data_IF_730139684748
#
_entry.id   IF_730139684748
#
_cell.length_a   1.000
_cell.length_b   1.000
_cell.length_c   1.000
_cell.angle_alpha   90.00
_cell.angle_beta   90.00
_cell.angle_gamma   90.00
#
_symmetry.space_group_name_H-M   'P 1'
#
loop_
_entity.id
_entity.type
_entity.pdbx_description
1 polymer ?
#
# COMPACT_ATOMS: atom_id res chain seq x y z
N UNK A 1 32.19 0.50 25.60
CA UNK A 1 31.08 0.92 26.29
C UNK A 1 30.31 0.30 24.53
N UNK A 2 29.18 -0.14 25.29
CA UNK A 2 28.15 -0.35 24.39
C UNK A 2 27.63 0.94 23.99
N UNK A 3 27.87 2.00 22.52
CA UNK A 3 27.15 3.30 22.93
C UNK A 3 25.54 3.31 23.19
N UNK A 4 25.10 3.93 23.57
CA UNK A 4 23.46 3.89 23.84
C UNK A 4 23.23 4.08 22.38
N UNK A 5 22.13 3.65 22.45
CA UNK A 5 20.95 3.52 21.13
C UNK A 5 20.76 5.23 20.96
N UNK A 6 20.47 5.61 19.85
CA UNK A 6 19.83 6.98 19.67
C UNK A 6 18.12 6.66 19.66
N UNK A 7 17.58 7.56 20.47
CA UNK A 7 16.09 7.61 20.14
C UNK A 7 15.79 8.65 19.38
N UNK A 8 14.26 8.43 19.09
CA UNK A 8 13.70 9.16 18.56
C UNK A 8 13.25 11.03 19.45
N UNK A 9 13.45 12.13 18.37
CA UNK A 9 13.25 13.51 19.68
C UNK A 9 12.33 13.58 20.47
N UNK A 10 11.11 13.20 19.54
CA UNK A 10 9.46 13.33 19.91
C UNK A 10 8.95 11.88 19.53
N UNK A 11 8.07 11.27 20.46
CA UNK A 11 6.85 10.59 20.10
C UNK A 11 5.72 10.38 18.46
N UNK A 12 6.03 11.92 18.34
CA UNK A 12 5.04 12.12 17.03
C UNK A 12 6.68 12.10 16.18
N UNK A 13 7.20 12.02 15.80
CA UNK A 13 8.72 11.76 14.77
C UNK A 13 8.41 10.11 14.87
N UNK A 14 8.04 9.19 15.39
CA UNK A 14 8.18 7.85 15.54
C UNK A 14 6.45 7.85 14.62
N UNK A 15 5.49 8.21 15.59
CA UNK A 15 4.22 8.10 15.05
C UNK A 15 4.28 8.36 13.16
N UNK A 16 4.65 9.57 13.07
CA UNK A 16 4.89 9.48 11.49
C UNK A 16 5.64 9.18 11.16
N UNK A 17 6.78 8.37 11.05
CA UNK A 17 7.89 7.62 10.90
C UNK A 17 7.22 6.51 10.25
N UNK A 18 5.97 5.52 11.18
CA UNK A 18 5.20 4.81 11.35
C UNK A 18 4.66 4.75 9.91
N UNK A 19 3.74 5.98 10.36
CA UNK A 19 2.54 6.02 9.26
C UNK A 19 2.47 6.44 7.77
N UNK A 20 4.35 7.09 7.84
CA UNK A 20 4.81 7.02 5.91
C UNK A 20 5.26 5.78 5.89
N UNK A 21 5.43 4.99 6.41
CA UNK A 21 5.86 3.46 6.39
C UNK A 21 5.00 2.48 6.07
N UNK A 22 3.94 2.52 6.60
CA UNK A 22 2.77 1.93 6.31
C UNK A 22 1.64 2.69 5.24
N UNK A 23 1.50 3.77 5.07
CA UNK A 23 0.91 4.53 3.95
C UNK A 23 2.17 4.40 2.96
N UNK A 24 1.74 3.89 1.82
CA UNK A 24 3.07 3.53 0.55
C UNK A 24 1.78 4.01 -0.77
N UNK A 25 2.66 3.51 -1.82
CA UNK A 25 1.79 3.26 -2.92
C UNK A 25 0.70 2.23 -3.08
N UNK A 26 0.61 1.30 -2.19
CA UNK A 26 -0.02 0.13 -2.31
C UNK A 26 -1.29 0.70 -2.05
N UNK A 27 -1.72 1.49 -0.75
CA UNK A 27 -2.66 2.81 -0.38
C UNK A 27 -3.73 3.16 -1.67
N UNK A 28 -2.42 3.61 -2.59
CA UNK A 28 -3.35 4.37 -3.81
C UNK A 28 -3.34 3.89 -4.49
N UNK A 29 -2.99 2.76 -5.68
CA UNK A 29 -3.47 2.17 -6.27
C UNK A 29 -4.00 0.93 -6.52
N UNK A 30 -3.23 -0.06 -5.13
CA UNK A 30 -3.30 -1.55 -5.20
C UNK A 30 -4.66 -1.72 -4.48
N UNK A 31 -4.85 -1.03 -3.16
CA UNK A 31 -6.03 -0.97 -2.84
C UNK A 31 -7.11 -0.55 -3.16
N UNK A 32 -7.60 0.04 -4.05
CA UNK A 32 -8.52 0.00 -5.22
C UNK A 32 -8.57 -0.67 -5.80
N UNK A 33 -7.71 -1.29 -6.82
CA UNK A 33 -7.94 -2.14 -8.16
C UNK A 33 -8.19 -3.27 -6.56
N UNK A 34 -7.79 -3.69 -6.22
CA UNK A 34 -8.26 -4.96 -5.51
C UNK A 34 -9.74 -4.76 -5.01
N UNK A 35 -10.28 -3.55 -4.40
CA UNK A 35 -11.53 -3.86 -4.06
C UNK A 35 -11.99 -3.63 -5.28
N UNK A 36 -12.09 -3.09 -6.71
CA UNK A 36 -12.30 -3.67 -7.98
C UNK A 36 -12.51 -5.13 -8.02
N UNK A 37 -10.98 -5.50 -8.35
CA UNK A 37 -11.45 -6.84 -8.64
C UNK A 37 -12.62 -7.62 -7.76
N UNK A 38 -12.45 -7.46 -6.91
CA UNK A 38 -13.62 -8.01 -5.69
C UNK A 38 -14.60 -7.31 -5.28
N UNK A 39 -15.29 -6.40 -5.80
CA UNK A 39 -16.70 -6.42 -5.67
C UNK A 39 -16.83 -5.54 -4.48
N UNK A 40 -16.44 -4.61 -3.92
CA UNK A 40 -16.49 -3.17 -3.16
C UNK A 40 -17.68 -3.53 -2.44
N UNK A 41 -18.14 -3.70 -0.74
CA UNK A 41 -19.17 -3.19 -0.21
C UNK A 41 -18.82 -2.78 0.94
N UNK A 42 -19.33 -1.68 1.97
CA UNK A 42 -19.12 -0.91 3.19
C UNK A 42 -20.67 -0.66 3.70
N UNK A 43 -21.66 -1.21 3.30
CA UNK A 43 -23.08 -0.68 3.56
C UNK A 43 -23.67 -1.49 5.03
N UNK A 44 -23.34 -2.88 4.63
CA UNK A 44 -24.30 -4.02 5.76
C UNK A 44 -23.18 -4.60 6.90
N UNK A 45 -22.53 -4.79 7.30
CA UNK A 45 -21.42 -5.11 8.50
C UNK A 45 -20.74 -4.17 9.12
N UNK A 46 -20.55 -3.24 8.93
CA UNK A 46 -20.02 -2.16 9.99
C UNK A 46 -20.84 -2.15 11.55
N UNK A 47 -22.15 -2.63 11.31
CA UNK A 47 -22.53 -2.85 12.72
C UNK A 47 -22.20 -3.72 13.58
N UNK A 48 -22.55 -5.12 13.18
CA UNK A 48 -21.92 -6.64 13.66
C UNK A 48 -20.50 -6.30 13.57
N UNK A 49 -19.63 -6.08 13.03
CA UNK A 49 -18.11 -5.64 12.78
C UNK A 49 -17.62 -4.88 14.02
N UNK A 50 -18.14 -4.14 14.40
CA UNK A 50 -17.61 -3.60 15.31
C UNK A 50 -18.41 -3.24 16.45
N UNK A 51 -19.41 -4.66 17.08
CA UNK A 51 -20.00 -5.52 17.92
C UNK A 51 -19.15 -6.71 17.79
N UNK A 52 -18.29 -7.32 17.22
CA UNK A 52 -17.26 -8.63 17.43
C UNK A 52 -15.84 -7.75 17.69
N UNK A 53 -15.42 -6.54 17.15
CA UNK A 53 -14.10 -6.22 17.53
C UNK A 53 -14.15 -5.68 19.40
N UNK A 54 -15.36 -4.72 19.41
CA UNK A 54 -15.32 -4.15 21.20
C UNK A 54 -15.86 -5.46 22.09
N UNK A 55 -16.36 -6.58 21.68
CA UNK A 55 -16.84 -7.68 22.88
C UNK A 55 -16.27 -8.68 22.41
N UNK A 56 -15.36 -9.09 21.81
CA UNK A 56 -14.22 -10.11 21.21
C UNK A 56 -12.95 -10.12 21.43
N UNK A 57 -12.51 -9.10 20.16
CA UNK A 57 -10.86 -8.54 19.52
C UNK A 57 -10.45 -7.57 20.88
N UNK A 58 -10.91 -6.84 21.28
CA UNK A 58 -10.29 -6.17 22.22
C UNK A 58 -9.53 -6.98 23.42
N UNK A 59 -10.89 -7.75 23.99
CA UNK A 59 -10.64 -8.02 25.14
C UNK A 59 -9.82 -9.21 25.00
N UNK A 60 -9.82 -10.24 23.95
CA UNK A 60 -8.96 -11.41 23.77
C UNK A 60 -7.10 -10.63 23.77
N UNK A 61 -7.24 -9.68 22.81
CA UNK A 61 -6.06 -8.72 22.54
C UNK A 61 -5.24 -8.01 23.92
N UNK A 62 -5.76 -7.49 24.90
CA UNK A 62 -6.12 -7.08 26.38
C UNK A 62 -5.09 -8.44 26.88
N UNK A 63 -6.14 -9.59 26.92
CA UNK A 63 -5.69 -11.09 27.51
C UNK A 63 -4.30 -11.26 27.22
N UNK A 64 -3.90 -11.63 26.19
CA UNK A 64 -2.73 -11.90 25.64
C UNK A 64 -1.69 -10.88 25.68
N UNK A 65 -1.55 -9.68 25.71
CA UNK A 65 -0.62 -8.38 26.48
C UNK A 65 -0.56 -8.75 27.73
N UNK A 66 -1.12 -8.71 28.54
CA UNK A 66 -1.12 -8.68 30.07
C UNK A 66 -1.24 -10.31 30.46
N UNK A 67 -0.98 -11.23 29.77
CA UNK A 67 -0.27 -12.63 30.12
C UNK A 67 1.10 -12.73 29.76
N UNK A 68 1.00 -12.23 28.47
CA UNK A 68 2.68 -12.04 28.13
C UNK A 68 3.49 -10.60 28.94
N UNK A 69 2.64 -10.10 29.50
CA UNK A 69 3.57 -9.30 30.42
C UNK A 69 3.66 -9.56 31.69
N UNK A 70 3.11 -10.52 32.20
CA UNK A 70 2.50 -11.36 33.67
C UNK A 70 3.87 -12.09 33.65
N UNK A 71 3.89 -13.43 32.68
CA UNK A 71 4.55 -14.15 32.67
C UNK A 71 6.18 -13.59 31.97
N UNK A 72 6.64 -12.48 31.90
CA UNK A 72 7.95 -12.64 31.07
C UNK A 72 8.60 -13.43 30.55
N UNK A 73 8.24 -14.26 29.86
CA UNK A 73 8.57 -15.56 29.03
C UNK A 73 7.47 -15.93 27.39
N UNK A 74 8.32 -16.46 27.10
CA UNK A 74 8.32 -16.66 25.21
C UNK A 74 7.03 -17.31 25.37
N UNK A 75 5.65 -16.87 24.39
CA UNK A 75 4.42 -17.06 24.71
C UNK A 75 4.11 -19.05 24.85
N UNK A 76 4.89 -19.50 24.18
CA UNK A 76 5.15 -21.43 24.24
C UNK A 76 5.30 -21.39 25.79
N UNK A 77 6.69 -21.03 26.27
CA UNK A 77 6.48 -21.01 28.22
C UNK A 77 5.66 -20.56 28.69
N UNK A 78 4.48 -19.51 28.41
CA UNK A 78 3.69 -18.45 29.12
C UNK A 78 2.78 -19.61 29.49
N UNK A 79 2.01 -20.86 27.78
CA UNK A 79 1.04 -21.46 27.82
C UNK A 79 1.12 -22.51 28.62
N UNK A 80 2.78 -22.91 28.95
CA UNK A 80 2.97 -24.73 29.22
C UNK A 80 2.69 -23.76 30.93
N UNK A 81 2.84 -23.25 31.62
CA UNK A 81 2.56 -22.98 32.95
C UNK A 81 1.17 -22.63 33.04
N UNK A 82 0.29 -22.18 32.51
CA UNK A 82 -1.43 -22.08 32.54
C UNK A 82 -1.67 -23.13 32.21
N UNK A 83 -1.60 -23.64 31.41
CA UNK A 83 -2.41 -25.33 30.84
C UNK A 83 -1.85 -25.96 30.35
N UNK A 84 -1.11 -27.13 31.00
CA UNK A 84 -0.17 -28.25 29.93
C UNK A 84 -1.13 -28.41 28.82
N UNK A 85 -2.53 -28.54 28.98
CA UNK A 85 -3.36 -29.33 27.64
C UNK A 85 -3.71 -29.00 26.75
N UNK A 86 -3.12 -27.39 27.04
CA UNK A 86 -3.40 -26.33 25.29
C UNK A 86 -1.77 -26.63 24.64
N UNK A 87 -0.85 -27.35 24.57
CA UNK A 87 0.25 -28.01 23.70
C UNK A 87 -0.19 -27.88 22.74
N UNK A 88 -1.51 -28.55 22.23
CA UNK A 88 -1.96 -29.18 21.01
C UNK A 88 -2.95 -28.23 20.25
N UNK A 89 -3.16 -27.19 21.09
CA UNK A 89 -4.00 -26.28 20.21
C UNK A 89 -3.49 -25.27 19.99
N UNK A 90 -1.76 -24.86 19.92
CA UNK A 90 -1.29 -23.59 19.24
C UNK A 90 -0.94 -23.29 18.00
N UNK A 91 -1.32 -24.90 16.78
CA UNK A 91 -1.31 -24.39 15.42
C UNK A 91 -2.56 -24.22 15.12
N UNK A 92 -3.30 -22.54 15.36
CA UNK A 92 -4.45 -22.51 14.98
C UNK A 92 -3.90 -22.31 13.33
N UNK A 93 -3.52 -22.86 13.02
CA UNK A 93 -3.72 -23.32 11.07
C UNK A 93 -4.40 -24.40 10.27
N UNK A 94 -4.57 -25.29 11.41
CA UNK A 94 -5.45 -27.03 10.87
C UNK A 94 -7.18 -26.14 10.11
N UNK A 95 -7.60 -25.50 11.01
CA UNK A 95 -8.92 -25.45 10.76
C UNK A 95 -9.49 -24.18 10.04
N UNK A 96 -8.72 -23.36 10.14
CA UNK A 96 -9.11 -22.06 9.13
C UNK A 96 -9.17 -22.60 7.81
N UNK A 97 -7.88 -22.93 6.94
CA UNK A 97 -7.89 -23.93 5.94
C UNK A 97 -8.59 -24.87 5.45
N UNK A 98 -8.79 -26.02 6.23
CA UNK A 98 -9.13 -27.27 5.77
C UNK A 98 -11.18 -26.77 6.31
N UNK A 99 -12.07 -25.93 6.58
CA UNK A 99 -13.13 -25.99 6.33
C UNK A 99 -13.56 -24.56 5.03
N UNK A 100 -12.78 -24.27 4.34
CA UNK A 100 -12.50 -22.97 3.24
C UNK A 100 -12.48 -24.44 2.19
N UNK A 101 -11.51 -24.94 2.41
CA UNK A 101 -10.97 -26.11 1.40
C UNK A 101 -11.65 -27.27 1.09
N UNK A 102 -13.25 -27.69 2.17
CA UNK A 102 -14.34 -28.18 2.30
C UNK A 102 -14.98 -27.70 1.45
N UNK A 103 -15.43 -26.14 1.51
CA UNK A 103 -15.96 -25.10 0.73
C UNK A 103 -15.62 -25.11 -0.62
N UNK A 104 -14.40 -25.15 -1.04
CA UNK A 104 -14.05 -24.84 -1.67
C UNK A 104 -14.12 -26.06 -3.65
N UNK A 105 -14.32 -27.22 -2.82
CA UNK A 105 -15.00 -28.12 -3.32
C UNK A 105 -16.36 -27.84 -4.61
N UNK A 106 -17.27 -27.23 -3.74
CA UNK A 106 -18.89 -27.17 -3.78
C UNK A 106 -19.12 -25.70 -4.64
N UNK A 107 -18.11 -24.96 -4.79
CA UNK A 107 -18.99 -23.64 -5.26
C UNK A 107 -18.35 -22.70 -5.52
N UNK A 108 -18.35 -21.85 -7.02
CA UNK A 108 -17.46 -20.80 -7.49
C UNK A 108 -18.44 -19.60 -7.68
N UNK A 109 -17.73 -18.75 -8.21
CA UNK A 109 -18.15 -17.14 -7.95
C UNK A 109 -18.28 -16.28 -7.41
N UNK A 110 -17.69 -14.73 -7.53
CA UNK A 110 -16.71 -13.83 -7.46
C UNK A 110 -17.02 -12.50 -6.38
N UNK A 111 -16.15 -12.59 -5.53
CA UNK A 111 -15.57 -10.99 -4.97
C UNK A 111 -16.26 -9.67 -3.59
N UNK A 112 -16.23 -10.22 -2.44
CA UNK A 112 -16.20 -9.09 -1.68
C UNK A 112 -15.72 -8.24 -0.37
N UNK A 113 -14.96 -7.69 -1.14
CA UNK A 113 -13.10 -7.66 -0.60
C UNK A 113 -13.09 -6.65 0.61
N UNK A 114 -13.95 -6.01 1.08
CA UNK A 114 -13.71 -4.93 2.22
C UNK A 114 -14.30 -5.77 3.58
N UNK A 115 -15.17 -6.55 3.52
CA UNK A 115 -15.36 -7.29 4.98
C UNK A 115 -14.66 -7.88 5.17
N UNK A 116 -13.87 -9.20 4.43
CA UNK A 116 -12.52 -9.79 5.32
C UNK A 116 -11.31 -8.56 5.33
N UNK A 117 -11.57 -7.70 4.74
CA UNK A 117 -10.17 -6.70 5.09
C UNK A 117 -10.27 -6.24 6.50
N UNK A 118 -11.41 -5.32 6.76
CA UNK A 118 -11.94 -5.00 7.79
C UNK A 118 -11.77 -5.96 9.23
N UNK A 119 -12.58 -7.57 8.59
CA UNK A 119 -12.16 -8.59 9.90
C UNK A 119 -10.78 -8.69 10.09
N UNK A 120 -10.01 -9.05 9.02
CA UNK A 120 -8.48 -9.52 9.04
C UNK A 120 -7.55 -7.78 9.75
N UNK A 121 -8.18 -6.68 9.63
CA UNK A 121 -7.07 -6.13 10.07
C UNK A 121 -7.46 -5.71 11.71
N UNK A 122 -8.63 -6.06 12.43
CA UNK A 122 -9.05 -6.15 13.78
C UNK A 122 -8.30 -7.89 14.43
N UNK A 123 -8.66 -8.73 13.52
CA UNK A 123 -7.90 -10.28 14.02
C UNK A 123 -6.75 -10.46 13.99
N UNK A 124 -5.91 -9.64 12.97
CA UNK A 124 -4.67 -10.21 12.42
C UNK A 124 -3.68 -8.77 13.04
N UNK A 125 -4.36 -8.13 12.00
CA UNK A 125 -3.28 -6.87 11.30
C UNK A 125 -3.16 -6.14 12.79
N UNK A 126 -4.02 -5.61 13.24
CA UNK A 126 -3.84 -4.55 14.81
C UNK A 126 -3.08 -5.64 15.95
N UNK A 127 -3.34 -6.87 16.30
CA UNK A 127 -2.32 -7.68 17.42
C UNK A 127 -1.17 -7.67 16.80
N UNK A 128 -0.97 -8.40 15.46
CA UNK A 128 0.35 -8.49 14.87
C UNK A 128 0.93 -7.62 14.76
N UNK A 129 0.56 -6.10 14.44
CA UNK A 129 1.65 -4.97 14.63
C UNK A 129 1.69 -4.56 15.85
N UNK A 130 0.77 -4.47 17.39
CA UNK A 130 1.69 -4.51 18.24
C UNK A 130 2.20 -5.27 18.83
N UNK A 131 2.51 -6.60 18.72
CA UNK A 131 3.35 -7.47 19.05
C UNK A 131 4.91 -6.88 18.44
N UNK A 132 4.90 -7.03 17.43
CA UNK A 132 6.19 -6.20 16.50
C UNK A 132 6.55 -4.98 17.27
N UNK A 133 5.55 -4.01 17.46
CA UNK A 133 5.96 -2.70 17.80
C UNK A 133 6.52 -3.04 19.34
N UNK A 134 5.95 -3.98 20.05
CA UNK A 134 6.39 -4.18 21.85
C UNK A 134 7.50 -5.20 21.72
N UNK A 135 7.73 -6.05 21.07
CA UNK A 135 9.08 -6.88 20.63
C UNK A 135 10.12 -6.11 20.40
N UNK A 136 10.14 -5.19 19.12
CA UNK A 136 10.98 -4.06 18.68
C UNK A 136 11.47 -3.23 20.17
N UNK A 137 10.64 -2.49 20.53
CA UNK A 137 10.33 -1.73 21.88
C UNK A 137 11.19 -2.68 23.19
N UNK A 138 10.87 -3.75 23.71
CA UNK A 138 11.70 -4.13 24.28
C UNK A 138 12.73 -4.68 24.35
N UNK A 139 13.22 -5.65 22.82
CA UNK A 139 14.50 -5.55 22.34
C UNK A 139 15.45 -4.61 22.18
N UNK A 140 15.34 -3.64 22.17
CA UNK A 140 16.07 -2.30 21.51
C UNK A 140 17.00 -2.57 20.84
N UNK A 141 17.08 -3.74 19.97
CA UNK A 141 17.82 -4.37 18.85
C UNK A 141 17.23 -4.26 17.66
N UNK A 142 18.42 -4.31 16.14
CA UNK A 142 17.85 -4.96 14.72
C UNK A 142 17.08 -5.64 15.03
N UNK A 143 16.30 -5.97 13.77
CA UNK A 143 15.32 -7.49 13.71
C UNK A 143 16.59 -9.27 13.60
N UNK A 144 17.55 -8.83 13.36
CA UNK A 144 18.46 -10.13 13.32
C UNK A 144 18.92 -10.35 14.73
N UNK A 145 19.18 -9.41 15.72
CA UNK A 145 19.52 -9.02 16.79
C UNK A 145 18.82 -9.51 17.71
N UNK A 146 17.59 -9.26 17.35
CA UNK A 146 15.93 -9.15 18.03
C UNK A 146 15.53 -10.78 18.27
N UNK A 147 15.75 -11.54 17.52
CA UNK A 147 15.40 -12.75 17.10
C UNK A 147 16.50 -13.54 17.79
N UNK A 148 17.64 -13.22 17.61
CA UNK A 148 18.75 -14.08 18.75
C UNK A 148 18.52 -14.02 20.02
N UNK A 149 17.95 -12.96 20.29
CA UNK A 149 17.62 -12.89 21.76
C UNK A 149 16.81 -13.52 21.98
N UNK A 150 15.67 -13.66 21.25
CA UNK A 150 13.99 -14.14 21.70
C UNK A 150 14.05 -15.74 21.65
N UNK A 151 14.87 -15.86 20.57
CA UNK A 151 14.76 -17.40 19.88
C UNK A 151 15.79 -17.90 19.42
N UNK A 152 16.74 -18.53 19.18
CA UNK A 152 18.57 -18.38 18.61
C UNK A 152 18.35 -19.38 17.56
N UNK A 153 17.05 -20.47 17.52
CA UNK A 153 17.12 -21.05 16.21
C UNK A 153 16.42 -20.62 15.26
N UNK A 154 15.37 -19.56 15.31
CA UNK A 154 14.70 -18.31 14.42
C UNK A 154 15.70 -17.11 14.28
N UNK A 155 16.81 -17.44 14.60
CA UNK A 155 17.52 -16.22 13.70
C UNK A 155 17.85 -16.29 12.38
N UNK A 156 17.28 -17.03 11.22
CA UNK A 156 16.87 -17.22 10.28
C UNK A 156 16.12 -16.39 9.78
N UNK A 157 14.95 -15.66 10.62
CA UNK A 157 13.66 -15.22 10.16
C UNK A 157 14.38 -13.90 9.96
N UNK A 158 15.44 -13.32 10.89
CA UNK A 158 15.77 -11.61 10.94
C UNK A 158 16.69 -11.78 9.57
N UNK A 159 17.18 -12.34 9.10
CA UNK A 159 18.08 -12.72 7.72
C UNK A 159 17.19 -12.15 6.51
N UNK A 160 15.92 -13.57 6.53
CA UNK A 160 15.23 -13.53 5.64
C UNK A 160 14.16 -12.55 5.35
N UNK A 161 13.79 -11.68 6.82
CA UNK A 161 13.27 -9.98 6.60
C UNK A 161 14.13 -9.67 6.36
N UNK A 162 15.44 -8.95 6.25
CA UNK A 162 16.11 -7.92 6.03
C UNK A 162 16.80 -8.69 4.40
N UNK A 163 16.55 -9.49 3.54
CA UNK A 163 16.17 -9.74 2.38
C UNK A 163 15.61 -9.44 1.63
N UNK A 164 14.29 -9.56 2.20
CA UNK A 164 13.04 -9.33 1.54
C UNK A 164 12.92 -7.89 1.21
N UNK A 165 13.29 -7.05 2.83
CA UNK A 165 13.42 -5.61 2.27
C UNK A 165 14.70 -5.31 1.32
N UNK A 166 15.42 -5.99 1.23
CA UNK A 166 16.80 -5.55 0.25
C UNK A 166 16.29 -5.47 -1.38
N UNK A 167 15.60 -6.85 -1.73
CA UNK A 167 15.09 -6.97 -3.43
C UNK A 167 13.60 -5.77 -3.02
N UNK A 168 12.98 -5.32 -2.05
CA UNK A 168 12.10 -4.49 -1.93
C UNK A 168 12.36 -3.35 -2.41
N UNK A 169 13.68 -2.89 -1.92
CA UNK A 169 14.28 -1.52 -1.87
C UNK A 169 14.48 -1.23 -3.87
N UNK A 170 15.05 -2.20 -4.24
CA UNK A 170 15.95 -2.55 -5.56
C UNK A 170 14.50 -2.36 -6.65
N UNK A 171 13.38 -3.16 -6.07
CA UNK A 171 12.60 -2.44 -7.17
C UNK A 171 11.69 -1.01 -7.10
N UNK A 172 11.31 -0.80 -6.08
CA UNK A 172 10.24 0.31 -5.24
C UNK A 172 11.39 1.22 -6.04
N UNK A 173 12.38 1.62 -5.67
CA UNK A 173 13.21 2.87 -5.86
C UNK A 173 12.79 2.93 -7.59
N UNK A 174 13.19 2.26 -8.15
CA UNK A 174 12.85 2.22 -9.74
C UNK A 174 11.47 2.84 -9.91
N UNK A 175 10.18 2.41 -9.21
CA UNK A 175 8.78 3.27 -9.10
C UNK A 175 9.50 4.59 -8.98
N UNK A 176 9.64 4.96 -8.02
CA UNK A 176 10.40 6.35 -7.44
C UNK A 176 10.82 6.86 -8.95
N UNK A 177 11.56 6.69 -9.10
CA UNK A 177 12.78 6.75 -10.87
C UNK A 177 11.54 7.22 -11.91
N UNK A 178 10.60 6.38 -11.98
CA UNK A 178 9.69 6.50 -13.30
C UNK A 178 8.90 7.83 -12.75
N UNK A 179 8.44 8.06 -11.52
CA UNK A 179 7.83 9.32 -10.88
C UNK A 179 8.10 10.22 -10.88
N UNK A 180 9.62 10.19 -10.70
CA UNK A 180 10.19 11.60 -10.85
C UNK A 180 10.64 11.83 -12.26
N UNK A 181 10.70 11.11 -13.29
CA UNK A 181 10.83 11.46 -14.94
C UNK A 181 9.31 12.12 -15.24
N UNK A 182 8.43 11.68 -14.49
CA UNK A 182 7.13 11.82 -15.15
C UNK A 182 6.49 13.47 -14.29
N UNK A 183 7.15 13.96 -13.11
CA UNK A 183 7.12 15.32 -12.54
C UNK A 183 7.85 15.63 -13.52
N UNK A 184 9.15 15.62 -14.34
CA UNK A 184 9.86 16.52 -14.88
C UNK A 184 9.08 16.73 -15.95
N UNK A 185 8.67 15.31 -16.82
CA UNK A 185 7.93 16.28 -17.68
C UNK A 185 6.75 17.11 -17.28
N UNK A 186 5.93 16.58 -16.24
CA UNK A 186 4.58 17.65 -16.17
C UNK A 186 4.86 18.98 -16.13
N UNK A 187 6.06 19.64 -16.47
CA UNK A 187 6.36 21.28 -16.24
C UNK A 187 6.42 21.31 -17.62
N UNK A 188 5.81 20.50 -18.82
CA UNK A 188 6.25 20.88 -20.27
C UNK A 188 4.95 21.61 -20.74
N UNK A 189 4.65 22.59 -21.15
CA UNK A 189 3.60 22.98 -21.53
C UNK A 189 2.72 22.43 -22.10
N UNK A 190 2.66 21.32 -23.24
CA UNK A 190 1.99 20.03 -22.94
C UNK A 190 2.60 18.91 -22.79
N UNK A 191 1.31 18.51 -22.10
CA UNK A 191 1.59 16.76 -21.66
C UNK A 191 1.94 15.63 -22.33
N UNK A 192 3.39 15.12 -22.48
CA UNK A 192 3.91 14.12 -23.36
C UNK A 192 2.49 13.14 -23.89
N UNK A 193 2.23 12.93 -22.68
CA UNK A 193 0.77 11.55 -23.28
C UNK A 193 -0.47 11.81 -23.09
N UNK A 194 -0.58 13.72 -23.64
CA UNK A 194 -1.78 13.79 -23.83
C UNK A 194 -2.19 13.83 -25.55
N UNK A 195 -0.76 13.72 -26.23
CA UNK A 195 -1.11 13.92 -28.07
C UNK A 195 -0.67 12.73 -28.14
N UNK A 196 -0.88 12.38 -29.66
CA UNK A 196 0.25 11.65 -30.14
C UNK A 196 1.11 11.80 -31.55
N UNK A 197 1.43 13.16 -31.61
CA UNK A 197 2.24 13.24 -31.95
C UNK A 197 3.80 13.75 -31.54
N UNK A 198 4.02 12.56 -31.43
CA UNK A 198 5.60 12.36 -30.60
C UNK A 198 6.32 11.53 -31.54
N UNK A 199 7.98 11.48 -31.41
CA UNK A 199 8.91 10.58 -32.59
C UNK A 199 8.46 8.73 -31.37
N UNK A 200 8.14 8.77 -30.40
CA UNK A 200 7.68 7.34 -30.24
C UNK A 200 6.54 6.52 -30.19
N UNK A 201 5.43 7.66 -30.90
CA UNK A 201 4.43 6.73 -31.24
C UNK A 201 4.07 6.57 -32.33
N UNK A 202 3.12 5.10 -32.31
CA UNK A 202 3.08 4.57 -33.57
C UNK A 202 1.37 4.94 -34.88
N UNK A 203 1.18 4.41 -35.86
CA UNK A 203 0.39 4.84 -36.45
C UNK A 203 -1.18 4.17 -35.96
N UNK A 204 -1.18 3.69 -34.71
CA UNK A 204 -2.16 2.79 -33.98
C UNK A 204 -2.65 4.29 -32.64
N UNK A 205 -1.86 4.94 -32.72
CA UNK A 205 -1.86 5.67 -31.53
C UNK A 205 -3.65 7.02 -31.39
N UNK A 206 -4.11 7.00 -30.05
CA UNK A 206 -5.30 7.56 -30.35
C UNK A 206 -5.37 8.41 -29.21
N UNK A 207 -5.66 9.63 -29.28
CA UNK A 207 -5.67 11.12 -28.30
C UNK A 207 -7.02 11.30 -27.46
N UNK A 208 -8.41 10.87 -28.23
CA UNK A 208 -9.67 11.42 -28.24
C UNK A 208 -10.53 12.66 -28.37
N UNK A 209 -9.12 13.45 -28.92
CA UNK A 209 -9.66 14.79 -29.69
C UNK A 209 -10.12 15.27 -30.74
N UNK A 210 -9.52 14.50 -31.55
CA UNK A 210 -9.56 14.89 -33.37
C UNK A 210 -9.98 13.84 -34.07
N UNK A 211 -9.98 12.58 -34.48
CA UNK A 211 -10.08 11.70 -35.14
C UNK A 211 -11.20 10.75 -35.72
N UNK A 212 -12.32 11.83 -35.56
CA UNK A 212 -13.77 11.71 -36.11
C UNK A 212 -13.57 10.72 -37.44
N UNK A 213 -12.47 11.11 -38.16
CA UNK A 213 -12.62 10.41 -39.38
C UNK A 213 -12.49 9.26 -39.88
N UNK A 214 -11.41 8.43 -38.83
CA UNK A 214 -10.82 6.86 -38.91
C UNK A 214 -11.12 6.14 -38.20
N UNK A 215 -12.80 5.87 -38.01
CA UNK A 215 -12.94 5.06 -36.91
C UNK A 215 -13.94 3.88 -37.28
N UNK A 216 -13.78 3.75 -38.70
CA UNK A 216 -14.35 2.08 -39.22
C UNK A 216 -13.37 1.35 -39.64
N UNK A 217 -12.08 0.96 -38.80
CA UNK A 217 -11.32 -0.36 -39.08
C UNK A 217 -10.20 -0.24 -38.76
N UNK A 218 -10.04 -0.04 -37.40
CA UNK A 218 -8.74 -0.44 -36.47
C UNK A 218 -9.00 -1.26 -35.41
N UNK A 219 -9.22 -2.36 -35.21
CA UNK A 219 -9.12 -3.70 -34.27
C UNK A 219 -8.25 -3.25 -33.11
N UNK A 220 -7.12 -2.51 -33.06
CA UNK A 220 -5.91 -2.52 -32.30
C UNK A 220 -5.67 -0.91 -32.49
N UNK A 221 -6.21 -0.19 -31.49
CA UNK A 221 -5.56 1.36 -30.85
C UNK A 221 -5.28 1.20 -29.66
N UNK A 222 -4.14 1.93 -29.53
CA UNK A 222 -3.85 2.13 -28.16
C UNK A 222 -3.44 3.74 -27.79
N UNK A 223 -3.87 3.67 -26.40
CA UNK A 223 -3.83 4.93 -25.91
C UNK A 223 -2.31 5.95 -26.16
N UNK A 224 -2.49 7.28 -26.25
CA UNK A 224 -1.18 7.53 -25.93
C UNK A 224 -0.56 7.93 -25.16
N UNK A 225 -1.09 7.66 -23.23
CA UNK A 225 -0.58 7.78 -22.61
C UNK A 225 0.16 6.00 -22.53
N UNK A 226 -0.97 4.87 -22.83
CA UNK A 226 0.04 3.57 -22.77
C UNK A 226 1.55 3.51 -23.63
N UNK A 227 1.46 4.62 -25.14
CA UNK A 227 2.33 4.42 -25.50
C UNK A 227 3.94 4.94 -25.28
N UNK A 228 3.51 6.15 -24.35
CA UNK A 228 4.21 6.91 -23.51
C UNK A 228 4.72 6.03 -22.68
N UNK A 229 4.26 5.22 -22.02
CA UNK A 229 4.68 4.10 -20.87
C UNK A 229 5.38 3.48 -21.24
N UNK A 230 4.99 1.96 -22.36
CA UNK A 230 5.45 1.13 -22.80
C UNK A 230 7.19 1.56 -23.93
N UNK A 231 6.59 2.75 -25.00
CA UNK A 231 7.46 2.87 -25.56
C UNK A 231 8.23 3.97 -25.05
N UNK A 232 8.16 5.04 -24.46
CA UNK A 232 8.73 6.06 -24.40
C UNK A 232 10.13 6.07 -22.80
N UNK A 233 8.65 5.35 -21.73
CA UNK A 233 9.64 5.37 -20.65
C UNK A 233 10.01 4.10 -20.51
N UNK A 234 9.39 2.56 -20.77
CA UNK A 234 10.26 1.74 -20.76
C UNK A 234 10.63 1.23 -21.30
N UNK A 235 10.40 1.42 -22.42
CA UNK A 235 11.28 1.28 -24.09
C UNK A 235 10.95 -0.68 -23.68
N UNK A 236 9.87 -1.06 -23.62
CA UNK A 236 9.52 -2.52 -23.51
C UNK A 236 10.19 -3.40 -24.22
N UNK A 237 11.29 -4.59 -23.70
CA UNK A 237 11.69 -5.37 -24.45
C UNK A 237 10.72 -6.76 -25.24
N UNK A 238 11.19 -7.41 -26.06
CA UNK A 238 10.50 -8.87 -26.17
C UNK A 238 10.25 -9.75 -25.05
N UNK A 239 11.51 -9.64 -24.12
CA UNK A 239 11.31 -10.80 -23.12
C UNK A 239 12.39 -10.55 -22.25
N UNK A 240 12.66 -11.12 -21.40
CA UNK A 240 13.31 -11.23 -20.13
C UNK A 240 15.32 -11.42 -20.72
N UNK A 241 14.75 -12.02 -21.65
CA UNK A 241 16.33 -12.41 -22.09
C UNK A 241 16.85 -11.40 -23.22
N UNK A 242 16.11 -10.83 -23.77
CA UNK A 242 16.49 -9.21 -24.38
C UNK A 242 16.01 -7.80 -23.35
N UNK A 243 17.14 -8.08 -22.81
CA UNK A 243 17.60 -6.54 -21.48
C UNK A 243 17.40 -5.36 -22.56
N UNK A 244 17.65 -5.27 -23.69
CA UNK A 244 18.07 -3.86 -24.47
C UNK A 244 19.30 -2.97 -23.97
N UNK A 245 18.52 -1.70 -23.98
CA UNK A 245 19.66 -0.65 -23.92
C UNK A 245 19.43 0.03 -22.33
N UNK A 246 19.92 0.69 -21.62
CA UNK A 246 19.40 1.17 -20.67
C UNK A 246 19.43 2.82 -20.94
N UNK A 247 17.75 2.96 -20.59
CA UNK A 247 17.30 4.35 -20.37
C UNK A 247 17.93 5.71 -19.31
N UNK A 248 18.81 6.11 -20.47
CA UNK A 248 19.61 7.16 -19.56
C UNK A 248 19.13 7.68 -18.55
N UNK A 249 17.77 8.84 -19.15
CA UNK A 249 17.03 9.43 -18.30
C UNK A 249 16.40 8.52 -16.86
N UNK A 250 15.91 7.47 -17.11
CA UNK A 250 15.52 6.94 -16.04
C UNK A 250 16.89 6.58 -14.85
N UNK A 251 17.85 5.93 -15.47
CA UNK A 251 19.21 6.34 -14.30
C UNK A 251 19.59 7.57 -14.21
N UNK A 252 19.32 8.58 -14.67
CA UNK A 252 19.70 10.03 -13.76
C UNK A 252 18.39 10.11 -12.82
N UNK A 253 17.25 9.91 -13.31
CA UNK A 253 16.37 10.31 -12.07
C UNK A 253 16.44 8.57 -10.71
N UNK A 254 16.80 7.56 -11.28
CA UNK A 254 17.13 6.79 -10.30
C UNK A 254 18.36 7.05 -8.97
N UNK A 255 19.55 7.98 -9.80
CA UNK A 255 20.63 8.30 -9.13
C UNK A 255 20.20 9.79 -7.60
N UNK A 256 19.41 10.54 -8.88
CA UNK A 256 18.70 11.33 -8.27
C UNK A 256 17.89 11.01 -6.72
N UNK A 257 17.19 10.16 -6.99
CA UNK A 257 16.43 9.18 -6.04
C UNK A 257 17.33 8.72 -4.75
N UNK A 258 18.20 8.10 -4.93
CA UNK A 258 18.95 7.29 -4.08
C UNK A 258 19.66 8.64 -3.54
N UNK A 259 20.46 9.63 -4.20
CA UNK A 259 20.83 10.97 -3.59
C UNK A 259 19.77 11.73 -2.38
N UNK A 260 18.94 11.62 -2.58
CA UNK A 260 17.00 12.11 -1.78
C UNK A 260 17.14 11.00 -0.73
N UNK A 261 16.94 9.85 -1.41
CA UNK A 261 16.78 8.92 0.07
C UNK A 261 18.19 8.89 0.92
N UNK A 262 19.66 9.01 0.56
CA UNK A 262 20.34 9.00 1.43
C UNK A 262 20.51 10.38 2.45
N UNK A 263 20.26 11.36 2.07
CA UNK A 263 20.24 12.25 2.55
C UNK A 263 19.27 12.56 3.41
N UNK A 264 17.53 12.05 3.54
CA UNK A 264 17.02 11.41 4.03
C UNK A 264 17.34 10.73 5.57
N UNK A 265 17.68 9.84 5.42
CA UNK A 265 18.69 8.89 6.28
C UNK A 265 19.82 9.21 7.38
N UNK A 266 20.60 10.29 6.49
CA UNK A 266 22.27 10.16 6.78
C UNK A 266 22.39 10.13 7.97
N UNK A 267 21.68 11.12 8.88
CA UNK A 267 21.88 11.08 10.42
C UNK A 267 21.28 10.29 11.53
N UNK A 268 20.55 9.03 10.48
CA UNK A 268 19.68 8.21 11.40
C UNK A 268 18.14 8.45 11.37
N UNK A 269 17.71 8.42 12.66
CA UNK A 269 16.20 8.48 13.38
C UNK A 269 16.09 9.97 13.55
N UNK A 270 17.30 10.77 13.54
CA UNK A 270 17.38 12.05 13.87
C UNK A 270 17.11 13.21 12.61
N UNK A 271 17.18 12.83 11.57
CA UNK A 271 17.08 13.32 10.07
C UNK A 271 15.86 12.47 9.68
N UNK A 272 15.47 11.91 9.81
CA UNK A 272 14.28 10.93 9.33
C UNK A 272 13.13 11.53 10.16
N UNK A 273 13.10 11.60 11.32
CA UNK A 273 12.07 11.81 12.30
C UNK A 273 11.76 13.39 11.71
N UNK A 274 12.64 14.13 11.32
CA UNK A 274 11.93 15.62 10.42
C UNK A 274 11.56 15.61 9.60
N UNK A 275 12.33 14.61 7.94
CA UNK A 275 12.00 14.79 7.22
C UNK A 275 10.31 14.32 6.79
N UNK A 276 10.32 13.33 8.10
CA UNK A 276 8.83 12.80 7.86
C UNK A 276 7.55 13.85 8.15
N UNK A 277 7.75 14.51 8.72
CA UNK A 277 6.98 16.11 9.01
C UNK A 277 6.32 16.41 7.59
N UNK A 278 7.32 16.40 6.00
CA UNK A 278 6.13 17.50 5.30
C UNK A 278 6.69 16.00 4.47
N UNK A 279 7.46 14.99 4.41
CA UNK A 279 6.68 13.63 3.63
C UNK A 279 5.46 12.74 3.81
N UNK A 280 5.21 12.91 5.12
CA UNK A 280 4.28 11.59 5.76
C UNK A 280 3.26 12.64 5.71
N UNK A 281 2.50 13.96 5.68
CA UNK A 281 2.16 14.88 5.99
C UNK A 281 1.47 15.86 4.52
N UNK A 282 2.05 15.74 4.08
CA UNK A 282 1.77 16.39 2.32
C UNK A 282 1.38 15.44 1.29
N UNK A 283 1.78 14.17 1.75
CA UNK A 283 0.27 13.20 0.92
C UNK A 283 -1.18 13.24 0.80
N UNK A 284 -1.11 13.43 2.49
CA UNK A 284 -3.33 13.80 2.95
C UNK A 284 -3.33 15.20 2.22
N UNK A 285 -2.72 16.70 2.06
CA UNK A 285 -3.05 17.73 1.74
C UNK A 285 -3.30 17.23 0.15
N UNK A 286 -2.64 16.88 -0.45
CA UNK A 286 -2.76 16.52 -1.98
C UNK A 286 -3.55 15.00 -2.34
N UNK A 287 -3.84 14.70 -1.35
CA UNK A 287 -5.01 13.51 -1.43
C UNK A 287 -6.11 14.20 -1.40
N UNK A 288 -6.26 14.92 -0.55
CA UNK A 288 -7.81 16.13 -0.07
C UNK A 288 -8.24 16.51 -1.26
N UNK A 289 -7.03 17.58 -1.90
CA UNK A 289 -7.12 18.29 -2.90
C UNK A 289 -7.42 17.51 -4.18
N UNK A 290 -6.81 16.02 -4.44
CA UNK A 290 -7.55 15.19 -5.73
C UNK A 290 -8.92 14.73 -5.34
N UNK A 291 -9.16 14.06 -4.24
CA UNK A 291 -10.38 13.73 -4.06
C UNK A 291 -11.45 14.75 -3.74
N UNK A 292 -11.13 16.63 -3.62
CA UNK A 292 -12.36 17.00 -3.57
C UNK A 292 -12.56 17.36 -5.52
N UNK A 293 -11.66 17.46 -6.01
CA UNK A 293 -11.39 17.66 -7.45
C UNK A 293 -11.59 16.28 -8.14
N UNK A 294 -11.57 15.18 -7.81
CA UNK A 294 -12.24 14.11 -8.21
C UNK A 294 -13.62 13.95 -8.34
N UNK A 295 -14.31 14.32 -7.28
CA UNK A 295 -15.43 14.10 -7.09
C UNK A 295 -16.29 15.05 -7.79
N UNK A 296 -15.96 16.32 -7.93
CA UNK A 296 -16.28 17.54 -8.79
C UNK A 296 -16.25 17.33 -10.46
N UNK A 297 -15.78 16.11 -10.44
CA UNK A 297 -15.72 15.73 -12.28
C UNK A 297 -16.92 15.24 -12.35
N UNK A 298 -17.52 15.41 -13.98
CA UNK A 298 -19.10 15.03 -14.80
C UNK A 298 -18.77 13.33 -14.90
N UNK A 299 -19.61 12.80 -13.94
CA UNK A 299 -19.67 11.15 -14.27
C UNK A 299 -18.55 10.58 -12.89
N UNK A 300 -18.22 11.51 -12.15
CA UNK A 300 -17.26 10.51 -10.68
C UNK A 300 -18.54 9.77 -10.42
N UNK A 301 -19.66 10.18 -10.09
CA UNK A 301 -20.54 9.33 -8.75
C UNK A 301 -20.65 7.96 -9.45
N UNK A 302 -20.44 7.72 -10.98
CA UNK A 302 -20.35 6.02 -11.75
C UNK A 302 -19.34 5.57 -11.06
N UNK A 303 -18.40 5.98 -10.92
CA UNK A 303 -17.18 5.51 -10.51
C UNK A 303 -17.17 5.28 -9.64
N UNK A 304 -17.36 6.15 -8.34
CA UNK A 304 -18.05 5.87 -6.70
C UNK A 304 -19.07 4.75 -6.14
N UNK A 305 -19.99 4.78 -7.22
CA UNK A 305 -21.06 4.30 -6.96
C UNK A 305 -20.47 2.28 -7.21
N UNK A 306 -19.79 2.51 -8.50
CA UNK A 306 -18.83 1.17 -8.61
C UNK A 306 -18.17 0.69 -7.75
N UNK A 307 -17.38 1.67 -7.01
CA UNK A 307 -16.69 1.74 -6.37
C UNK A 307 -17.00 0.73 -4.70
N UNK A 308 -18.59 0.92 -4.49
CA UNK A 308 -19.37 0.73 -3.64
C UNK A 308 -20.54 0.05 -3.64
N UNK A 309 -21.19 -0.81 -4.90
CA UNK A 309 -22.15 -1.37 -5.00
C UNK A 309 -21.47 -2.50 -4.58
N UNK A 310 -22.27 -3.33 -3.72
CA UNK A 310 -22.28 -4.81 -3.56
C UNK A 310 -22.92 -5.57 -4.23
N UNK A 311 -21.59 -6.73 -4.57
CA UNK A 311 -22.50 -7.93 -5.17
C UNK A 311 -22.28 -9.07 -4.20
N UNK A 312 -23.37 -9.36 -3.54
CA UNK A 312 -22.89 -10.56 -1.92
C UNK A 312 -22.85 -11.45 -2.08
N UNK A 313 -22.74 -12.29 -3.47
CA UNK A 313 -22.77 -13.62 -3.89
C UNK A 313 -20.88 -14.02 -3.67
N UNK A 314 -20.30 -12.99 -3.46
CA UNK A 314 -19.11 -12.99 -3.74
C UNK A 314 -18.67 -12.60 -2.38
N UNK A 315 -18.68 -12.53 -1.40
CA UNK A 315 -18.27 -13.14 0.29
C UNK A 315 -17.46 -14.63 0.24
N UNK A 316 -18.33 -15.44 -0.74
CA UNK A 316 -18.36 -16.93 -0.50
C UNK A 316 -16.83 -17.53 -1.23
N UNK A 317 -15.90 -16.80 -1.80
CA UNK A 317 -14.94 -16.96 -2.40
C UNK A 317 -13.52 -16.67 -1.86
N UNK A 318 -13.11 -17.38 -1.01
CA UNK A 318 -12.18 -17.81 -0.43
C UNK A 318 -11.01 -17.09 -1.09
N UNK A 319 -10.91 -16.78 -2.59
CA UNK A 319 -9.43 -15.78 -2.63
C UNK A 319 -9.59 -14.38 -2.30
N UNK A 320 -10.98 -14.01 -2.02
CA UNK A 320 -10.94 -12.70 -1.54
C UNK A 320 -10.57 -12.69 -0.22
N UNK A 321 -10.81 -13.22 0.66
CA UNK A 321 -10.29 -13.58 1.57
C UNK A 321 -8.83 -13.34 1.82
N UNK A 322 -8.03 -14.40 1.07
CA UNK A 322 -6.59 -14.75 0.94
C UNK A 322 -5.99 -13.17 0.29
N UNK A 323 -6.62 -12.74 -0.79
CA UNK A 323 -6.08 -11.25 -0.92
C UNK A 323 -6.71 -10.25 0.10
N UNK A 324 -7.22 -10.41 0.68
CA UNK A 324 -7.70 -8.82 1.66
C UNK A 324 -6.51 -9.14 2.61
N UNK A 325 -5.93 -10.93 3.03
CA UNK A 325 -5.42 -10.80 4.25
C UNK A 325 -4.07 -10.54 4.12
N UNK A 326 -3.91 -10.65 2.54
CA UNK A 326 -2.67 -10.51 1.89
C UNK A 326 -2.21 -8.63 1.63
N UNK A 327 -3.23 -7.86 1.43
CA UNK A 327 -3.36 -7.10 1.21
C UNK A 327 -3.38 -6.25 2.99
N UNK A 328 -3.24 -6.48 4.00
CA UNK A 328 -3.33 -6.31 5.23
C UNK A 328 -2.05 -6.62 5.70
N UNK A 329 -1.15 -7.68 5.47
CA UNK A 329 0.51 -8.11 5.95
C UNK A 329 1.09 -6.90 4.78
N UNK A 330 1.53 -7.12 3.73
CA UNK A 330 2.04 -5.78 2.38
C UNK A 330 1.93 -4.40 3.12
N UNK A 331 0.84 -4.13 3.52
CA UNK A 331 -0.05 -2.85 3.76
C UNK A 331 1.02 -2.21 4.66
N UNK A 332 0.89 -3.11 6.24
CA UNK A 332 1.36 -2.78 7.48
C UNK A 332 2.80 -3.18 7.17
N UNK A 333 3.34 -3.64 6.46
CA UNK A 333 4.45 -4.31 6.76
C UNK A 333 5.14 -5.24 7.33
N UNK A 334 4.10 -5.98 8.33
CA UNK A 334 3.78 -7.17 9.25
C UNK A 334 5.07 -8.04 9.03
N UNK A 335 6.03 -8.42 9.52
CA UNK A 335 6.68 -10.04 9.67
C UNK A 335 7.73 -9.68 8.98
N UNK A 336 8.48 -8.37 8.65
CA UNK A 336 9.34 -8.44 7.69
C UNK A 336 10.73 -7.75 8.94
N UNK A 337 10.14 -6.84 9.62
CA UNK A 337 11.32 -6.65 10.94
C UNK A 337 11.64 -4.80 10.85
N UNK A 338 11.21 -4.75 9.95
CA UNK A 338 10.88 -2.95 9.70
C UNK A 338 10.47 -2.34 10.61
N UNK A 339 9.34 -2.80 11.42
CA UNK A 339 8.53 -2.05 12.42
C UNK A 339 9.17 -2.06 14.17
N UNK A 340 9.75 -3.63 13.89
CA UNK A 340 10.50 -4.42 15.61
C UNK A 340 11.91 -2.56 15.14
N UNK A 341 12.52 -2.99 14.63
CA UNK A 341 13.75 -1.89 13.96
C UNK A 341 13.15 -0.32 14.41
N UNK A 342 12.10 0.49 14.10
CA UNK A 342 11.72 1.80 14.36
C UNK A 342 11.05 1.79 15.84
N UNK A 343 10.33 0.81 16.41
CA UNK A 343 10.32 0.56 17.09
C UNK A 343 11.25 0.66 18.18
N UNK A 344 12.35 -0.04 18.42
CA UNK A 344 13.38 -0.26 18.92
C UNK A 344 14.35 1.18 19.29
N UNK A 345 14.03 1.78 18.99
CA UNK A 345 14.18 3.33 18.93
C UNK A 345 13.65 4.48 19.45
N UNK A 346 12.32 3.87 20.41
CA UNK A 346 11.68 4.44 21.21
C UNK A 346 11.72 3.91 22.94
N UNK A 347 11.64 4.76 23.62
CA UNK A 347 12.24 4.65 25.04
C UNK A 347 11.23 3.19 25.93
N UNK A 348 12.30 2.86 26.36
CA UNK A 348 12.04 1.34 27.48
C UNK A 348 10.66 1.64 28.01
N UNK A 349 10.38 2.47 28.38
CA UNK A 349 9.69 3.39 29.91
C UNK A 349 8.04 3.60 29.12
N UNK A 350 8.37 3.99 27.66
CA UNK A 350 6.99 4.41 26.72
C UNK A 350 5.82 3.66 27.22
N UNK A 351 4.85 4.57 27.62
CA UNK A 351 3.38 3.97 28.32
C UNK A 351 2.84 2.60 27.41
N UNK A 352 2.70 1.42 27.88
CA UNK A 352 1.59 0.27 26.95
C UNK A 352 0.53 1.09 26.34
N UNK A 353 -0.06 1.58 27.19
CA UNK A 353 -1.70 2.32 26.82
C UNK A 353 -1.32 3.12 25.55
N UNK A 354 0.09 4.14 25.89
CA UNK A 354 0.17 5.47 24.73
C UNK A 354 0.61 4.50 23.19
N UNK A 355 1.21 3.02 23.62
CA UNK A 355 1.60 2.47 22.40
C UNK A 355 0.93 1.59 21.70
N UNK A 356 -0.54 0.97 22.16
CA UNK A 356 -2.04 0.42 22.01
C UNK A 356 -2.45 1.79 21.25
N UNK A 357 -2.81 2.88 22.09
CA UNK A 357 -3.71 3.69 21.49
C UNK A 357 -3.26 4.27 19.90
N UNK A 358 -1.80 4.50 20.19
CA UNK A 358 -0.87 5.10 18.84
C UNK A 358 -0.90 3.55 17.37
N UNK A 359 -0.88 2.69 18.07
CA UNK A 359 -0.93 1.51 16.99
C UNK A 359 -2.07 1.50 16.70
N UNK A 360 -3.69 1.14 17.36
CA UNK A 360 -4.98 1.33 17.00
C UNK A 360 -4.79 2.80 15.81
N UNK A 361 -4.24 3.85 16.42
CA UNK A 361 -4.50 4.84 15.55
C UNK A 361 -4.03 5.13 14.00
N UNK A 362 -2.75 4.01 14.04
CA UNK A 362 -1.84 4.25 12.92
C UNK A 362 -2.44 3.48 12.41
N UNK A 363 -3.47 1.90 12.27
CA UNK A 363 -3.75 1.17 11.75
C UNK A 363 -5.25 1.82 11.22
N UNK A 364 -6.18 2.47 11.96
CA UNK A 364 -7.33 3.13 11.39
C UNK A 364 -6.67 3.88 10.27
N UNK A 365 -5.80 5.19 10.52
CA UNK A 365 -5.31 5.79 9.69
C UNK A 365 -4.71 5.44 8.45
N UNK A 366 -4.35 4.24 8.32
CA UNK A 366 -3.90 3.62 7.05
C UNK A 366 -5.20 2.78 6.42
N UNK A 367 -5.97 2.32 7.16
CA UNK A 367 -7.45 1.80 6.02
C UNK A 367 -8.21 2.97 5.97
N UNK A 368 -8.30 3.94 6.57
CA UNK A 368 -9.11 5.36 5.98
C UNK A 368 -7.91 6.03 5.12
N UNK A 369 -7.04 6.06 4.97
CA UNK A 369 -5.84 6.38 3.69
C UNK A 369 -6.31 5.92 2.28
N UNK A 370 -6.36 4.09 3.04
CA UNK A 370 -6.65 3.39 1.90
C UNK A 370 -8.46 3.60 0.84
N UNK A 371 -9.28 3.38 2.22
CA UNK A 371 -10.60 4.17 1.98
C UNK A 371 -10.62 5.59 0.98
N UNK A 372 -10.34 6.51 1.44
CA UNK A 372 -9.82 7.96 0.96
C UNK A 372 -9.37 7.76 -0.54
N UNK A 373 -8.25 7.39 -0.60
CA UNK A 373 -7.55 6.84 -2.03
C UNK A 373 -8.53 6.25 -3.07
N UNK A 374 -9.27 5.13 -2.20
CA UNK A 374 -10.39 4.45 -3.49
C UNK A 374 -10.91 5.78 -4.00
N UNK A 375 -12.26 6.15 -2.81
CA UNK A 375 -12.74 7.64 -3.78
C UNK A 375 -12.36 8.65 -4.58
N UNK A 376 -10.86 9.08 -4.26
CA UNK A 376 -9.96 9.63 -4.98
C UNK A 376 -9.72 9.22 -6.46
N UNK A 377 -9.10 7.93 -6.57
CA UNK A 377 -9.21 7.16 -7.22
C UNK A 377 -9.90 7.00 -8.35
N UNK A 378 -10.65 6.20 -8.18
CA UNK A 378 -12.66 5.46 -8.49
C UNK A 378 -13.05 7.20 -9.42
N UNK A 379 -13.18 7.90 -8.66
CA UNK A 379 -13.96 9.19 -9.00
C UNK A 379 -12.89 9.87 -10.37
N UNK A 380 -11.85 9.69 -10.48
CA UNK A 380 -11.40 9.90 -11.53
C UNK A 380 -11.17 9.13 -12.64
N UNK A 381 -11.61 7.70 -12.40
CA UNK A 381 -11.60 7.16 -13.54
C UNK A 381 -13.05 6.75 -13.67
N UNK A 382 -14.26 7.21 -13.01
CA UNK A 382 -15.68 7.37 -13.55
C UNK A 382 -15.77 8.42 -14.43
N UNK A 383 -15.00 9.67 -14.10
CA UNK A 383 -15.00 10.73 -15.18
C UNK A 383 -14.48 10.47 -16.71
N UNK A 384 -13.01 9.38 -16.29
CA UNK A 384 -12.56 9.12 -17.52
C UNK A 384 -13.57 8.19 -18.58
N UNK A 385 -14.19 7.19 -17.69
CA UNK A 385 -15.10 5.96 -18.36
C UNK A 385 -16.24 7.05 -19.17
N UNK A 386 -17.07 8.32 -18.13
CA UNK A 386 -18.14 9.04 -18.95
C UNK A 386 -17.17 9.91 -20.14
N UNK A 387 -16.23 10.26 -20.09
CA UNK A 387 -15.71 11.15 -21.13
C UNK A 387 -15.58 10.51 -22.31
N UNK A 388 -15.35 9.03 -22.35
CA UNK A 388 -15.08 7.79 -23.13
C UNK A 388 -15.96 7.01 -23.85
N UNK A 389 -16.99 6.98 -23.16
CA UNK A 389 -18.18 6.14 -23.34
C UNK A 389 -17.78 4.63 -22.94
N UNK A 390 -17.02 4.13 -22.47
CA UNK A 390 -16.83 3.19 -21.81
C UNK A 390 -16.90 2.41 -20.71
N UNK A 391 -16.91 1.65 -20.37
CA UNK A 391 -17.28 1.06 -19.02
C UNK A 391 -15.98 0.91 -18.45
N UNK A 392 -16.26 1.31 -16.98
CA UNK A 392 -15.15 1.38 -16.22
C UNK A 392 -14.40 0.33 -15.79
N UNK A 393 -14.33 -1.06 -16.42
CA UNK A 393 -13.62 -2.09 -16.50
C UNK A 393 -12.89 -1.84 -17.63
N UNK A 394 -12.55 -0.91 -18.11
CA UNK A 394 -11.75 -1.29 -19.59
C UNK A 394 -10.64 -0.12 -19.02
N UNK A 395 -11.23 0.39 -18.09
CA UNK A 395 -10.14 1.93 -17.98
C UNK A 395 -9.28 1.67 -16.72
N UNK A 396 -9.78 0.74 -16.00
CA UNK A 396 -9.35 0.10 -14.45
C UNK A 396 -7.92 -1.14 -14.81
N UNK A 397 -6.78 -0.28 -15.11
CA UNK A 397 -5.66 -1.22 -15.16
C UNK A 397 -5.18 -1.48 -13.88
N UNK A 398 -4.25 -2.69 -13.82
CA UNK A 398 -3.80 -3.41 -12.18
C UNK A 398 -2.28 -2.79 -12.60
N UNK A 399 -1.86 -2.63 -10.89
CA UNK A 399 -0.61 -2.35 -10.65
C UNK A 399 -0.19 -1.14 -11.07
N UNK A 400 1.39 -0.74 -11.88
CA UNK A 400 1.37 0.56 -11.78
C UNK A 400 1.06 1.11 -13.56
N UNK A 401 0.35 0.45 -14.19
CA UNK A 401 -0.07 0.59 -15.15
C UNK A 401 -1.55 1.93 -14.79
N UNK A 402 -2.53 1.89 -13.53
CA UNK A 402 -3.50 2.65 -12.75
C UNK A 402 -2.24 3.75 -12.90
N UNK A 403 -1.31 4.23 -12.48
CA UNK A 403 -0.80 5.63 -12.05
C UNK A 403 0.02 6.33 -12.81
N UNK A 404 0.88 5.12 -14.02
CA UNK A 404 1.24 5.61 -15.01
C UNK A 404 0.56 5.75 -16.41
N UNK A 405 -0.43 4.90 -16.58
CA UNK A 405 -1.15 4.73 -17.33
C UNK A 405 -2.67 5.83 -17.50
N UNK A 406 -3.66 5.04 -16.88
CA UNK A 406 -4.85 5.65 -16.61
C UNK A 406 -4.87 6.66 -15.52
N UNK A 407 -4.34 7.35 -14.83
CA UNK A 407 -4.53 8.31 -14.13
C UNK A 407 -3.70 9.11 -14.72
N UNK A 408 -2.86 10.03 -15.54
CA UNK A 408 -2.52 10.52 -16.28
C UNK A 408 -2.74 10.81 -17.61
N UNK A 409 -3.73 9.59 -18.25
CA UNK A 409 -4.72 9.65 -19.03
C UNK A 409 -5.81 10.63 -18.62
N UNK A 410 -6.77 10.34 -17.61
CA UNK A 410 -7.24 11.01 -17.46
C UNK A 410 -7.10 12.46 -16.47
N UNK A 411 -5.94 12.60 -16.14
CA UNK A 411 -5.22 14.26 -15.42
C UNK A 411 -5.45 15.07 -17.42
N UNK A 412 -4.34 14.09 -18.32
CA UNK A 412 -4.66 15.13 -19.71
C UNK A 412 -6.08 15.65 -19.94
N UNK A 413 -6.98 15.10 -19.57
CA UNK A 413 -8.74 15.40 -20.04
C UNK A 413 -8.96 16.22 -19.19
N UNK A 414 -8.08 16.54 -17.98
CA UNK A 414 -8.65 17.62 -17.06
C UNK A 414 -8.56 19.14 -17.44
N UNK A 415 -9.17 20.09 -17.07
CA UNK A 415 -8.71 21.76 -17.02
C UNK A 415 -7.03 21.92 -16.59
N UNK A 416 -6.53 22.72 -16.74
CA UNK A 416 -4.82 22.44 -15.88
C UNK A 416 -4.50 21.42 -15.87
N UNK A 417 -4.26 20.50 -16.97
CA UNK A 417 -3.92 19.37 -15.94
C UNK A 417 -2.47 19.23 -15.74
N UNK A 418 -1.49 20.29 -15.92
CA UNK A 418 -0.16 20.39 -15.79
C UNK A 418 0.13 20.51 -14.01
N UNK A 419 -1.08 21.05 -13.59
CA UNK A 419 -1.37 21.34 -11.98
C UNK A 419 -1.77 19.84 -11.32
N UNK A 420 -2.55 19.72 -11.88
CA UNK A 420 -3.14 17.99 -11.94
C UNK A 420 -1.93 16.95 -11.45
N UNK A 421 -1.15 17.08 -12.37
CA UNK A 421 -0.44 15.77 -12.95
C UNK A 421 0.97 16.50 -11.66
N UNK A 422 1.71 17.82 -11.52
CA UNK A 422 2.38 17.78 -10.77
C UNK A 422 2.13 17.52 -9.11
N UNK A 423 0.93 18.01 -8.65
CA UNK A 423 0.30 17.08 -7.65
C UNK A 423 0.43 15.68 -7.43
N UNK A 424 0.20 14.91 -8.49
CA UNK A 424 0.16 13.49 -8.29
C UNK A 424 1.16 13.01 -8.57
N UNK A 425 2.19 13.37 -8.93
CA UNK A 425 3.57 12.76 -8.81
C UNK A 425 4.50 13.05 -8.09
N UNK A 426 4.14 14.44 -7.47
CA UNK A 426 4.80 14.79 -6.24
C UNK A 426 4.25 13.83 -4.70
N UNK A 427 2.93 13.29 -4.72
CA UNK A 427 2.26 12.99 -3.85
C UNK A 427 2.78 11.58 -3.69
N UNK A 428 3.07 10.53 -5.17
CA UNK A 428 3.55 9.85 -5.57
C UNK A 428 5.10 9.22 -4.84
N UNK A 429 5.75 10.21 -5.15
CA UNK A 429 7.26 10.41 -4.30
C UNK A 429 7.39 10.74 -3.48
N UNK A 430 6.68 11.51 -2.65
CA UNK A 430 6.74 11.54 -1.44
C UNK A 430 6.16 10.16 -0.34
N UNK A 431 5.10 9.73 -0.75
CA UNK A 431 4.37 8.35 -0.56
C UNK A 431 5.44 7.17 -0.50
N UNK A 432 6.28 7.06 -1.51
CA UNK A 432 7.48 5.81 -1.95
C UNK A 432 8.51 6.44 -1.01
N UNK A 433 9.19 7.84 -0.67
CA UNK A 433 10.07 7.76 -0.11
C UNK A 433 9.98 7.77 1.23
N UNK A 434 8.81 7.63 1.81
CA UNK A 434 8.33 7.42 3.30
C UNK A 434 8.62 5.93 3.38
N UNK A 435 8.36 5.46 2.82
CA UNK A 435 8.40 3.78 2.71
C UNK A 435 9.26 3.22 2.37
N UNK A 436 10.50 3.48 1.64
CA UNK A 436 12.07 3.72 1.41
C UNK A 436 12.72 3.83 2.85
#
# INVERSE_FOLDING_TARGET
KVEERGHWSKTIEFILAVAGAIVGLGNVWRFPYLCYKNGGDVGAFLVPYLVLVVTCGIPLFLLESAVGQYAQEGSITCWRKLCPIAEGAIVCLGNVWRFPYLCYKNGGDVGAFLVPYLVLVVTCGIPLFLLESAVGQYAQEGSITCWRKLCPIAEGIGYGGVLILIYSCITYIVILSWSLLYLVFSFSSQLPWATCNNYWNSEFCFSGQNDTSAWSNKTNTTSAATEFWEQRVLAISGGIEEIGSVRWEVLLCLMAMWVICYFCIWKGVKSTGKVVYFTATLPYVMLLVLLIRGLTLPGAMEGVLYYLLPEVSQLADPQVWMEAAAQIFFSYSVGVGSLIVRSSYNNYNYNCYKQVLSSLWLCALNCGTSLAAGFAVFSVLGFMAHEQGVPISDVAESGPGLAFIAYPQAIAMMPLPQLWSVCFFIMIILLGLDTQ
#
